data_IF_150834789655
#
_entry.id   IF_150834789655
#
_cell.length_a   1.000
_cell.length_b   1.000
_cell.length_c   1.000
_cell.angle_alpha   90.00
_cell.angle_beta   90.00
_cell.angle_gamma   90.00
#
_symmetry.space_group_name_H-M   'P 1'
#
loop_
_entity.id
_entity.type
_entity.pdbx_description
1 polymer ?
#
# COMPACT_ATOMS: atom_id res chain seq x y z
N UNK A 1 -10.43 -15.39 28.30
CA UNK A 1 -9.17 -14.99 27.99
C UNK A 1 -8.67 -13.77 28.83
N UNK A 2 -7.30 -13.72 29.14
CA UNK A 2 -7.07 -12.08 29.98
C UNK A 2 -7.31 -11.13 28.75
N UNK A 3 -7.99 -10.08 29.52
CA UNK A 3 -8.18 -9.02 28.91
C UNK A 3 -7.15 -8.14 28.16
N UNK A 4 -6.10 -8.46 28.52
CA UNK A 4 -4.80 -7.90 28.18
C UNK A 4 -4.51 -8.42 26.79
N UNK A 5 -4.48 -9.75 26.27
CA UNK A 5 -4.49 -10.40 24.89
C UNK A 5 -4.92 -9.59 24.00
N UNK A 6 -3.22 -8.59 23.14
CA UNK A 6 -3.67 -8.20 21.60
C UNK A 6 -3.21 -9.34 20.14
N UNK A 7 -4.52 -8.76 19.61
CA UNK A 7 -4.52 -10.05 18.35
C UNK A 7 -4.09 -9.16 17.52
N UNK A 8 -2.72 -9.84 16.54
CA UNK A 8 -2.47 -8.98 15.23
C UNK A 8 -2.95 -10.13 14.66
N UNK A 9 -3.64 -11.39 14.50
CA UNK A 9 -4.58 -12.22 13.33
C UNK A 9 -5.56 -11.37 12.51
N UNK A 10 -5.97 -12.10 11.83
CA UNK A 10 -6.32 -11.56 10.17
C UNK A 10 -7.42 -12.84 10.32
N UNK A 11 -7.71 -13.90 11.15
CA UNK A 11 -8.02 -15.11 10.77
C UNK A 11 -9.84 -14.49 10.30
N UNK A 12 -9.94 -15.52 9.29
CA UNK A 12 -12.03 -15.28 8.89
C UNK A 12 -12.01 -14.38 8.26
N UNK A 13 -10.67 -13.31 8.23
CA UNK A 13 -11.11 -11.83 7.36
C UNK A 13 -10.68 -12.18 5.77
N UNK A 14 -11.47 -11.31 4.89
CA UNK A 14 -10.75 -10.96 3.28
C UNK A 14 -10.01 -9.84 3.03
N UNK A 15 -8.50 -10.34 2.63
CA UNK A 15 -7.96 -8.49 2.22
C UNK A 15 -7.97 -9.36 0.80
N UNK A 16 -8.23 -7.56 -0.04
CA UNK A 16 -8.03 -6.88 -1.56
C UNK A 16 -6.60 -5.70 -1.59
N UNK A 17 -5.87 -6.83 -2.27
CA UNK A 17 -4.32 -6.30 -1.90
C UNK A 17 -4.18 -5.79 -3.82
N UNK A 18 -3.81 -4.76 -3.72
CA UNK A 18 -3.81 -3.99 -5.38
C UNK A 18 -2.50 -4.00 -5.57
N UNK A 19 -2.19 -4.18 -6.80
CA UNK A 19 -0.48 -4.18 -7.45
C UNK A 19 0.13 -5.33 -6.59
N UNK A 20 -0.72 -6.54 -6.80
CA UNK A 20 -0.05 -7.79 -5.80
C UNK A 20 0.62 -8.50 -6.26
N UNK A 21 1.05 -8.34 -8.05
CA UNK A 21 2.12 -9.17 -8.73
C UNK A 21 3.31 -9.21 -8.61
N UNK A 22 4.00 -8.45 -7.81
CA UNK A 22 5.31 -8.21 -7.55
C UNK A 22 5.38 -7.01 -6.24
N UNK A 23 6.46 -6.85 -5.54
CA UNK A 23 7.49 -6.24 -4.76
C UNK A 23 6.75 -6.24 -3.39
N UNK A 24 6.33 -4.74 -3.00
CA UNK A 24 5.43 -4.61 -1.89
C UNK A 24 4.19 -5.46 -1.85
N UNK A 25 3.35 -5.42 -3.01
CA UNK A 25 2.03 -5.83 -3.17
C UNK A 25 1.85 -7.43 -2.69
N UNK A 26 2.75 -8.10 -3.54
CA UNK A 26 3.15 -9.41 -3.28
C UNK A 26 3.33 -10.09 -1.78
N UNK A 27 4.42 -9.12 -0.96
CA UNK A 27 4.44 -9.78 0.24
C UNK A 27 4.13 -9.23 1.32
N UNK A 28 3.21 -7.97 0.86
CA UNK A 28 1.78 -7.55 1.48
C UNK A 28 0.60 -9.34 1.26
N UNK A 29 0.42 -9.43 0.38
CA UNK A 29 -0.61 -10.37 0.21
C UNK A 29 -0.09 -11.90 0.76
N UNK A 30 1.40 -12.06 0.65
CA UNK A 30 1.79 -13.30 1.23
C UNK A 30 1.53 -13.33 3.12
N UNK A 31 1.85 -11.68 3.32
CA UNK A 31 1.76 -11.90 4.80
C UNK A 31 0.38 -11.43 5.39
N UNK A 32 -0.22 -11.05 4.74
CA UNK A 32 -2.22 -10.76 5.15
C UNK A 32 -2.79 -12.51 4.98
N UNK A 33 -1.98 -13.38 4.18
CA UNK A 33 -2.27 -14.76 4.33
C UNK A 33 -1.68 -16.11 5.79
N UNK A 34 -0.68 -15.45 5.60
CA UNK A 34 0.10 -15.95 7.19
C UNK A 34 -0.58 -15.40 8.07
N UNK A 35 -1.03 -14.43 8.02
CA UNK A 35 -1.74 -13.84 9.40
C UNK A 35 -3.32 -14.77 9.49
N UNK A 36 -3.86 -15.56 8.35
CA UNK A 36 -4.91 -15.83 8.77
C UNK A 36 -5.97 -15.35 7.48
N UNK A 37 -5.55 -14.51 6.78
CA UNK A 37 -6.84 -13.51 5.86
C UNK A 37 -6.90 -14.37 4.36
N UNK A 38 -7.92 -14.71 3.52
CA UNK A 38 -8.51 -15.09 2.49
C UNK A 38 -7.87 -13.64 1.31
N UNK A 39 -7.38 -14.18 0.80
CA UNK A 39 -6.41 -12.66 -0.07
C UNK A 39 -7.27 -12.65 -1.71
N UNK A 40 -7.68 -11.41 -1.80
CA UNK A 40 -7.72 -11.22 -3.13
C UNK A 40 -6.96 -10.17 -3.97
N UNK A 41 -6.42 -10.68 -5.00
CA UNK A 41 -5.00 -10.43 -5.43
C UNK A 41 -5.57 -9.48 -6.88
N UNK A 42 -5.03 -8.09 -6.39
CA UNK A 42 -5.40 -7.55 -7.77
C UNK A 42 -4.20 -7.05 -8.65
N UNK A 43 -4.32 -6.79 -9.80
CA UNK A 43 -3.05 -6.53 -10.65
C UNK A 43 -3.68 -5.95 -11.84
N UNK A 44 -2.85 -5.27 -12.59
CA UNK A 44 -3.30 -4.78 -14.14
C UNK A 44 -3.58 -6.09 -15.33
N UNK A 45 -2.88 -7.27 -15.06
CA UNK A 45 -2.74 -8.47 -15.33
C UNK A 45 -2.83 -9.38 -14.37
N UNK A 46 -4.13 -10.28 -15.08
CA UNK A 46 -4.20 -11.51 -13.71
C UNK A 46 -3.28 -12.95 -14.14
N UNK A 47 -2.71 -12.53 -15.27
CA UNK A 47 -1.67 -13.67 -15.41
C UNK A 47 -0.19 -13.69 -14.61
N UNK A 48 -0.31 -12.67 -14.33
CA UNK A 48 0.95 -12.21 -13.29
C UNK A 48 0.86 -12.21 -11.83
N UNK A 49 -0.64 -13.12 -11.52
CA UNK A 49 -0.89 -13.42 -10.19
C UNK A 49 -0.40 -14.48 -9.32
N UNK A 50 0.10 -15.59 -10.52
CA UNK A 50 0.08 -17.28 -9.74
C UNK A 50 1.04 -17.26 -8.98
N UNK A 51 2.35 -16.51 -9.38
CA UNK A 51 3.42 -16.38 -8.21
C UNK A 51 2.92 -15.97 -6.94
N UNK A 52 2.18 -15.24 -6.78
CA UNK A 52 1.38 -14.56 -5.38
C UNK A 52 0.52 -15.64 -4.90
N UNK A 53 -0.41 -15.65 -6.00
CA UNK A 53 -1.25 -16.33 -5.69
C UNK A 53 -0.87 -18.14 -4.63
N UNK A 54 0.43 -18.66 -5.27
CA UNK A 54 1.16 -20.02 -4.49
C UNK A 54 1.42 -19.64 -3.19
N UNK A 55 1.98 -18.29 -3.09
CA UNK A 55 2.25 -17.66 -1.98
C UNK A 55 1.48 -18.07 -0.77
N UNK A 56 0.10 -17.81 -1.17
CA UNK A 56 -1.07 -16.92 -0.50
C UNK A 56 -1.48 -18.58 -0.06
N UNK A 57 -2.02 -19.65 -1.29
CA UNK A 57 -2.27 -21.06 -0.95
C UNK A 57 -1.03 -21.87 0.05
N UNK A 58 -0.17 -21.31 -0.31
CA UNK A 58 1.06 -22.35 1.13
C UNK A 58 1.06 -21.51 1.91
N UNK A 59 0.22 -20.37 2.21
CA UNK A 59 0.19 -20.24 3.72
C UNK A 59 -1.18 -20.65 3.95
N UNK A 60 -1.88 -21.68 3.34
CA UNK A 60 -3.48 -21.95 3.57
C UNK A 60 -4.91 -21.51 3.46
N UNK A 61 -4.45 -19.85 2.62
CA UNK A 61 -5.22 -19.14 2.44
C UNK A 61 -5.92 -19.29 1.18
N UNK A 62 -7.34 -19.05 1.06
CA UNK A 62 -7.56 -19.07 -0.31
C UNK A 62 -7.32 -17.75 -0.83
N UNK A 63 -7.03 -17.67 -2.40
CA UNK A 63 -6.54 -16.45 -3.03
C UNK A 63 -7.50 -16.29 -4.33
N UNK A 64 -8.15 -15.28 -4.68
CA UNK A 64 -8.72 -14.93 -5.81
C UNK A 64 -8.14 -14.00 -6.77
N UNK A 65 -7.81 -14.21 -7.74
CA UNK A 65 -7.03 -13.80 -9.00
C UNK A 65 -7.89 -12.79 -9.90
N UNK A 66 -7.41 -11.10 -10.02
CA UNK A 66 -8.39 -10.35 -10.51
C UNK A 66 -7.69 -9.60 -11.03
N UNK A 67 -7.73 -9.56 -12.24
CA UNK A 67 -7.23 -8.54 -13.36
C UNK A 67 -7.90 -7.11 -13.49
N UNK A 68 -7.62 -5.85 -13.23
CA UNK A 68 -7.96 -4.80 -13.21
C UNK A 68 -7.26 -3.58 -13.67
N UNK A 69 -7.34 -2.53 -14.29
CA UNK A 69 -6.62 -1.47 -14.37
C UNK A 69 -7.65 -0.66 -13.12
N UNK A 70 -6.84 0.11 -12.30
CA UNK A 70 -7.40 0.86 -11.00
C UNK A 70 -7.42 1.85 -11.43
N UNK A 71 -7.54 2.74 -12.64
CA UNK A 71 -7.48 3.98 -13.04
C UNK A 71 -9.10 4.17 -13.30
N UNK A 72 -9.42 2.68 -13.87
CA UNK A 72 -10.92 2.52 -14.44
C UNK A 72 -12.13 2.18 -13.25
N UNK A 73 -12.59 3.14 -12.93
CA UNK A 73 -13.88 3.02 -12.12
C UNK A 73 -14.38 2.35 -12.40
N UNK A 74 -14.87 2.00 -13.28
CA UNK A 74 -16.05 0.87 -13.39
C UNK A 74 -15.88 -0.71 -13.77
N UNK A 75 -14.50 -0.56 -13.96
CA UNK A 75 -14.08 -1.84 -13.82
C UNK A 75 -13.69 -2.38 -12.26
N UNK A 76 -12.85 -1.41 -11.67
CA UNK A 76 -12.54 -1.25 -9.97
C UNK A 76 -14.30 -1.60 -9.53
N UNK A 77 -15.02 -1.10 -9.44
CA UNK A 77 -16.72 -1.36 -8.92
C UNK A 77 -16.99 -2.77 -9.15
N UNK A 78 -16.69 -3.19 -10.54
CA UNK A 78 -17.07 -4.80 -11.08
C UNK A 78 -16.04 -5.48 -10.49
N UNK A 79 -14.50 -5.09 -10.07
CA UNK A 79 -14.04 -6.41 -10.24
C UNK A 79 -13.75 -6.13 -7.70
N UNK A 80 -14.46 -5.53 -7.26
CA UNK A 80 -14.89 -5.54 -5.89
C UNK A 80 -16.43 -6.35 -6.08
N UNK A 81 -17.02 -5.90 -6.40
CA UNK A 81 -17.94 -7.05 -6.58
C UNK A 81 -18.12 -7.93 -7.06
N UNK A 82 -17.11 -8.93 -7.84
CA UNK A 82 -16.48 -9.80 -8.10
C UNK A 82 -16.25 -10.64 -6.55
N UNK A 83 -15.21 -9.86 -5.88
CA UNK A 83 -14.32 -10.18 -4.49
C UNK A 83 -15.23 -10.70 -3.63
N UNK A 84 -16.67 -9.55 -3.35
CA UNK A 84 -17.72 -10.09 -2.84
C UNK A 84 -18.79 -11.01 -3.06
N UNK A 85 -18.27 -11.55 -4.54
CA UNK A 85 -19.10 -12.05 -4.66
C UNK A 85 -18.49 -14.08 -4.44
N UNK A 86 -17.25 -14.14 -4.64
CA UNK A 86 -16.53 -15.49 -4.50
C UNK A 86 -15.97 -15.62 -3.41
N UNK A 87 -15.49 -14.41 -2.32
CA UNK A 87 -15.08 -14.37 -0.93
C UNK A 87 -16.05 -13.97 -0.15
N UNK A 88 -17.12 -13.43 -0.37
CA UNK A 88 -18.26 -13.34 0.76
C UNK A 88 -18.07 -11.46 1.70
N UNK A 89 -16.62 -10.92 0.75
CA UNK A 89 -16.71 -10.07 2.48
C UNK A 89 -15.35 -9.21 1.45
N UNK A 90 -15.07 -8.04 2.00
CA UNK A 90 -14.09 -7.92 1.94
C UNK A 90 -13.82 -6.47 3.32
N UNK A 91 -12.90 -7.05 4.09
CA UNK A 91 -12.43 -6.25 5.44
C UNK A 91 -11.40 -6.03 5.74
N UNK A 92 -10.01 -6.00 4.32
CA UNK A 92 -9.20 -5.13 4.59
C UNK A 92 -8.48 -4.88 2.88
N UNK A 93 -8.47 -3.43 2.73
CA UNK A 93 -8.05 -3.21 2.00
C UNK A 93 -6.69 -2.95 1.61
N UNK A 94 -5.49 -3.08 0.90
CA UNK A 94 -4.15 -2.40 0.32
C UNK A 94 -4.42 -1.51 -0.52
N UNK A 95 -3.73 -0.67 -0.59
CA UNK A 95 -4.07 -0.03 -2.05
C UNK A 95 -2.45 -0.06 -2.50
N UNK A 96 -1.69 -0.95 -2.74
CA UNK A 96 -0.34 -1.48 -3.10
C UNK A 96 0.01 -0.22 -4.70
N UNK A 97 -1.12 -0.57 -5.39
CA UNK A 97 -0.86 -0.33 -6.93
C UNK A 97 -0.41 0.61 -7.51
N UNK A 98 0.85 1.23 -7.87
CA UNK A 98 1.23 2.44 -8.39
C UNK A 98 2.23 2.51 -9.16
N UNK A 99 2.55 3.64 -9.94
CA UNK A 99 3.67 3.84 -10.74
C UNK A 99 4.40 5.24 -10.79
N UNK A 100 5.28 4.57 -10.99
CA UNK A 100 7.01 6.20 -11.31
C UNK A 100 6.79 6.20 -12.70
N UNK A 101 7.44 7.77 -12.78
CA UNK A 101 8.00 7.99 -14.24
C UNK A 101 9.28 8.36 -14.36
N UNK A 102 10.15 8.63 -15.31
CA UNK A 102 11.22 9.11 -14.58
C UNK A 102 11.68 10.48 -14.35
N UNK A 103 12.09 10.33 -13.13
CA UNK A 103 12.58 11.72 -12.27
C UNK A 103 13.42 12.68 -13.43
N UNK A 104 12.81 14.13 -13.76
CA UNK A 104 13.25 15.18 -14.71
C UNK A 104 13.22 16.35 -14.00
N UNK A 105 13.69 17.28 -13.81
CA UNK A 105 13.15 18.65 -13.18
C UNK A 105 12.01 19.35 -13.74
N UNK A 106 11.59 19.88 -12.49
CA UNK A 106 10.19 20.36 -12.60
C UNK A 106 9.52 21.02 -13.99
N UNK A 107 10.10 21.88 -14.26
CA UNK A 107 10.42 22.25 -15.93
C UNK A 107 10.23 21.55 -17.11
N UNK A 108 10.21 20.35 -16.92
CA UNK A 108 10.95 19.36 -18.16
C UNK A 108 9.82 18.29 -17.54
N UNK A 109 9.05 18.05 -16.52
CA UNK A 109 7.77 17.40 -16.22
C UNK A 109 6.60 17.09 -17.40
N UNK A 110 6.43 16.00 -17.91
CA UNK A 110 5.85 15.99 -19.22
C UNK A 110 4.22 15.94 -18.77
N UNK A 111 3.12 17.04 -18.84
CA UNK A 111 1.63 16.63 -18.49
C UNK A 111 1.14 15.11 -18.88
N UNK A 112 1.48 13.92 -19.80
CA UNK A 112 1.17 13.25 -19.96
C UNK A 112 1.68 12.15 -18.67
N UNK A 113 2.61 12.50 -18.30
CA UNK A 113 3.44 11.38 -16.72
C UNK A 113 2.59 12.04 -15.88
N UNK A 114 1.83 13.53 -15.34
CA UNK A 114 1.44 13.93 -14.54
C UNK A 114 -0.37 13.06 -14.27
N UNK A 115 -0.78 12.72 -15.74
CA UNK A 115 -1.84 12.42 -16.07
C UNK A 115 -2.08 10.64 -15.32
N UNK A 116 -0.80 10.27 -15.77
CA UNK A 116 -0.86 8.68 -15.75
C UNK A 116 -0.51 8.59 -14.22
N UNK A 117 0.59 9.57 -13.64
CA UNK A 117 0.93 9.25 -11.79
C UNK A 117 -0.23 9.53 -11.32
N UNK A 118 -1.31 10.20 -11.78
CA UNK A 118 -2.75 11.03 -10.64
C UNK A 118 -3.38 9.79 -11.14
N UNK A 119 -3.59 8.85 -12.75
CA UNK A 119 -4.53 8.16 -12.61
C UNK A 119 -4.46 6.78 -11.80
N UNK A 120 -3.33 6.34 -11.37
CA UNK A 120 -2.75 5.30 -11.23
C UNK A 120 -2.67 5.75 -9.64
N UNK A 121 -2.10 6.39 -9.44
CA UNK A 121 -1.89 6.53 -7.92
C UNK A 121 -2.64 6.93 -6.72
N UNK A 122 -3.64 8.20 -7.26
CA UNK A 122 -4.61 8.86 -6.86
C UNK A 122 -6.22 8.52 -7.12
N UNK A 123 -6.35 8.57 -8.33
CA UNK A 123 -7.09 7.78 -8.54
C UNK A 123 -7.72 6.70 -8.25
N UNK A 124 -6.77 6.18 -8.55
CA UNK A 124 -6.94 4.26 -8.14
C UNK A 124 -7.14 4.19 -6.82
N UNK A 125 -6.15 4.38 -6.26
CA UNK A 125 -6.55 4.31 -4.33
C UNK A 125 -8.08 4.95 -3.89
N UNK A 126 -8.06 5.64 -4.87
CA UNK A 126 -9.85 6.30 -4.44
C UNK A 126 -10.95 5.95 -4.81
N UNK A 127 -10.56 4.91 -6.00
CA UNK A 127 -12.04 4.27 -6.45
C UNK A 127 -11.80 2.92 -5.73
N UNK A 128 -10.41 1.95 -5.41
CA UNK A 128 -10.74 0.77 -4.54
C UNK A 128 -11.04 1.29 -3.46
N UNK A 129 -10.50 2.33 -2.61
CA UNK A 129 -11.46 2.50 -1.35
C UNK A 129 -12.63 2.67 -1.49
N UNK A 130 -13.47 3.23 -2.25
CA UNK A 130 -14.63 3.75 -2.67
C UNK A 130 -15.72 2.52 -2.51
N UNK A 131 -15.22 1.44 -3.99
CA UNK A 131 -15.59 0.14 -3.79
C UNK A 131 -15.73 -0.62 -2.51
N UNK A 132 -14.56 -0.58 -2.03
CA UNK A 132 -14.38 -1.47 -0.58
C UNK A 132 -15.24 -1.09 0.31
N UNK A 133 -15.46 0.28 0.62
CA UNK A 133 -15.87 0.49 1.51
C UNK A 133 -17.33 0.57 1.43
N UNK A 134 -18.07 0.28 0.67
CA UNK A 134 -19.43 -0.05 0.27
C UNK A 134 -20.07 -0.89 1.26
N UNK A 135 -19.26 -2.54 1.13
CA UNK A 135 -19.18 -3.01 2.19
C UNK A 135 -19.10 -3.22 3.82
N UNK A 136 -17.85 -2.03 3.60
CA UNK A 136 -16.82 -2.18 5.07
C UNK A 136 -18.11 -1.25 5.82
N UNK A 137 -18.75 -0.06 5.29
CA UNK A 137 -19.55 0.89 6.14
C UNK A 137 -20.98 0.07 6.21
N UNK A 138 -21.31 -0.37 5.31
CA UNK A 138 -22.75 -1.75 5.32
C UNK A 138 -22.34 -2.38 6.64
N UNK A 139 -21.26 -3.04 6.52
CA UNK A 139 -21.07 -3.84 7.97
C UNK A 139 -20.61 -3.17 9.75
N UNK A 140 -20.39 -1.54 8.79
CA UNK A 140 -20.15 -0.92 10.51
C UNK A 140 -18.02 -1.37 10.80
N UNK A 141 -17.76 -2.05 10.21
CA UNK A 141 -16.15 -2.55 10.17
C UNK A 141 -14.85 -2.85 9.07
N UNK A 142 -14.16 -2.17 8.97
CA UNK A 142 -13.16 -2.64 7.79
C UNK A 142 -11.48 -1.53 8.15
N UNK A 143 -10.56 -1.91 7.73
CA UNK A 143 -9.62 -1.36 7.51
C UNK A 143 -9.05 -1.09 6.03
N UNK A 144 -8.59 0.10 5.77
CA UNK A 144 -7.96 0.58 4.55
C UNK A 144 -6.20 0.95 4.69
N UNK A 145 -5.59 0.52 4.35
CA UNK A 145 -4.43 1.11 3.86
C UNK A 145 -3.39 1.32 2.98
N UNK A 146 -3.34 2.91 2.76
CA UNK A 146 -2.77 3.34 1.62
C UNK A 146 -1.02 2.69 1.61
N UNK A 147 -0.55 2.56 0.06
CA UNK A 147 0.87 2.74 0.01
C UNK A 147 1.08 4.63 0.01
N UNK A 148 1.56 5.05 1.02
CA UNK A 148 2.24 6.52 0.36
C UNK A 148 3.68 6.53 0.04
N UNK A 149 4.53 7.92 0.50
CA UNK A 149 5.97 7.44 0.37
C UNK A 149 6.43 8.44 1.81
N UNK A 150 7.68 7.73 1.89
CA UNK A 150 8.41 8.82 2.42
C UNK A 150 8.62 10.20 1.29
N UNK A 151 7.96 10.28 0.12
CA UNK A 151 7.91 11.46 -0.64
C UNK A 151 6.59 12.51 -0.32
N UNK A 152 5.75 11.55 0.20
CA UNK A 152 4.31 12.43 0.97
C UNK A 152 4.87 13.50 2.15
N UNK A 153 6.65 13.25 2.62
CA UNK A 153 6.61 13.75 4.27
C UNK A 153 7.72 14.88 4.10
N UNK A 154 8.51 14.54 2.90
CA UNK A 154 10.03 15.52 2.29
C UNK A 154 10.27 15.13 0.92
N UNK A 155 10.80 16.07 0.31
CA UNK A 155 10.55 15.85 -1.20
C UNK A 155 12.05 15.60 -1.17
N UNK A 156 12.19 14.79 -2.72
CA UNK A 156 13.79 14.81 -3.35
C UNK A 156 13.93 15.31 -4.50
N UNK A 157 15.10 15.72 -5.19
CA UNK A 157 15.29 16.41 -6.36
C UNK A 157 14.54 15.89 -7.57
N UNK A 158 14.15 16.50 -8.48
CA UNK A 158 13.10 15.65 -9.94
C UNK A 158 12.29 14.73 -9.62
N UNK A 159 11.61 14.95 -8.50
CA UNK A 159 10.65 13.87 -8.26
C UNK A 159 9.05 14.92 -8.04
N UNK A 160 8.69 16.18 -8.58
CA UNK A 160 7.50 17.53 -8.13
C UNK A 160 6.31 16.60 -8.53
N UNK A 161 6.03 15.59 -9.52
CA UNK A 161 4.72 15.47 -9.93
C UNK A 161 4.76 13.94 -8.96
N UNK A 162 5.75 12.56 -8.33
CA UNK A 162 5.28 11.82 -7.88
C UNK A 162 5.24 11.84 -6.49
N UNK A 163 6.29 13.52 -6.30
CA UNK A 163 5.48 13.84 -4.57
C UNK A 163 4.14 14.01 -4.03
N UNK A 164 3.76 14.90 -5.23
CA UNK A 164 2.27 15.28 -4.92
C UNK A 164 1.74 14.10 -5.22
N UNK A 165 1.42 13.58 -5.77
CA UNK A 165 0.41 12.12 -5.66
C UNK A 165 0.46 11.59 -4.63
N UNK A 166 2.26 11.60 -4.06
CA UNK A 166 2.16 10.92 -2.61
C UNK A 166 1.72 11.80 -1.43
N UNK A 167 1.61 12.87 -1.63
CA UNK A 167 1.30 14.53 -0.82
C UNK A 167 -0.43 14.03 -0.84
N UNK A 168 -0.77 13.63 -1.86
CA UNK A 168 -2.54 13.51 -2.65
C UNK A 168 -3.25 12.50 -1.73
N UNK A 169 -2.30 11.20 -1.38
CA UNK A 169 -2.92 9.74 -0.96
C UNK A 169 -2.59 10.42 0.86
N UNK A 170 -1.59 10.41 1.08
CA UNK A 170 -1.26 10.83 2.59
C UNK A 170 -3.05 11.80 2.91
N UNK A 171 -3.25 12.93 1.93
CA UNK A 171 -4.53 14.18 2.39
C UNK A 171 -5.45 12.85 2.30
N UNK A 172 -5.87 12.05 1.28
CA UNK A 172 -6.70 11.49 0.83
C UNK A 172 -7.55 10.06 2.37
N UNK A 173 -6.42 9.93 2.89
CA UNK A 173 -5.91 8.93 3.87
C UNK A 173 -6.87 9.80 4.78
N UNK A 174 -6.46 11.51 5.31
CA UNK A 174 -6.70 11.54 6.67
C UNK A 174 -8.17 11.97 6.28
N UNK A 175 -8.77 12.30 4.97
CA UNK A 175 -10.33 12.82 4.84
C UNK A 175 -11.10 11.78 4.99
N UNK A 176 -10.96 10.24 4.16
CA UNK A 176 -11.24 9.28 4.31
C UNK A 176 -11.90 8.71 5.67
N UNK A 177 -10.76 8.60 6.53
CA UNK A 177 -10.66 8.26 7.83
C UNK A 177 -11.85 9.18 8.46
N UNK A 178 -12.10 10.54 8.34
CA UNK A 178 -13.05 11.16 8.90
C UNK A 178 -14.15 10.88 8.63
N UNK A 179 -14.26 10.60 7.23
CA UNK A 179 -15.76 10.30 6.68
C UNK A 179 -16.31 9.06 6.84
N UNK A 180 -15.10 8.00 7.03
CA UNK A 180 -15.76 6.32 7.39
C UNK A 180 -15.38 5.94 8.83
N UNK A 181 -14.59 6.58 9.55
CA UNK A 181 -14.51 6.74 11.15
C UNK A 181 -16.23 6.14 12.30
N UNK A 182 -17.22 7.09 11.69
CA UNK A 182 -18.27 6.69 12.17
C UNK A 182 -19.07 5.41 11.87
N UNK A 183 -18.63 5.17 11.06
CA UNK A 183 -18.98 3.55 9.93
C UNK A 183 -17.84 2.09 10.35
N UNK A 184 -16.90 2.89 11.73
CA UNK A 184 -16.44 1.50 11.92
C UNK A 184 -15.24 1.00 11.57
N UNK A 185 -14.78 2.21 10.31
CA UNK A 185 -13.50 1.64 9.35
C UNK A 185 -12.48 2.76 9.79
N UNK A 186 -11.57 2.16 9.98
CA UNK A 186 -10.15 2.45 9.87
C UNK A 186 -9.56 2.88 8.02
N UNK A 187 -8.61 3.82 8.15
CA UNK A 187 -7.70 5.00 6.80
C UNK A 187 -6.71 5.14 7.41
N UNK A 188 -5.62 4.57 7.30
CA UNK A 188 -4.29 4.72 7.32
C UNK A 188 -3.34 4.70 6.23
N UNK A 189 -1.94 5.05 6.36
CA UNK A 189 -1.40 4.95 5.37
C UNK A 189 -0.02 4.72 5.57
N UNK A 190 1.08 3.78 4.83
CA UNK A 190 2.26 3.42 5.01
C UNK A 190 3.31 4.76 4.48
N UNK A 191 4.00 5.04 4.84
CA UNK A 191 5.25 5.89 3.80
C UNK A 191 6.92 5.26 3.52
N UNK A 192 6.73 4.12 2.95
CA UNK A 192 8.21 4.03 2.69
C UNK A 192 9.28 4.41 2.06
N UNK A 193 10.31 4.22 2.53
CA UNK A 193 11.35 4.85 1.71
C UNK A 193 11.93 3.58 0.53
N UNK A 194 13.05 4.18 0.23
CA UNK A 194 13.60 2.59 -0.40
C UNK A 194 13.09 1.26 -0.35
N UNK A 195 13.25 1.01 -1.75
CA UNK A 195 13.13 -0.78 -1.03
C UNK A 195 12.99 -1.72 -1.59
N UNK A 196 13.81 -2.88 -2.00
CA UNK A 196 14.32 -3.43 -2.95
C UNK A 196 13.16 -4.07 -3.61
N UNK A 197 12.19 -3.55 -5.09
CA UNK A 197 11.37 -4.06 -5.38
C UNK A 197 11.56 -4.11 -6.78
N UNK A 198 11.04 -4.74 -8.12
CA UNK A 198 11.43 -4.57 -9.10
C UNK A 198 11.39 -2.73 -9.79
N UNK A 199 10.68 -2.05 -9.04
CA UNK A 199 9.87 -0.31 -9.52
C UNK A 199 11.15 0.08 -9.05
N UNK A 200 12.16 -0.26 -8.12
CA UNK A 200 13.18 0.83 -7.49
C UNK A 200 14.45 -0.26 -8.07
N UNK A 201 14.44 -1.49 -8.14
CA UNK A 201 15.87 -1.77 -8.98
C UNK A 201 16.94 -1.11 -9.60
N UNK A 202 16.05 -0.62 -11.04
CA UNK A 202 16.51 -0.25 -12.23
C UNK A 202 17.42 1.30 -11.23
N UNK A 203 17.08 1.86 -10.21
CA UNK A 203 18.38 3.11 -9.93
C UNK A 203 18.90 2.78 -8.97
N UNK A 204 18.21 1.84 -7.60
CA UNK A 204 19.09 0.82 -6.82
C UNK A 204 20.49 0.12 -7.45
N UNK A 205 20.30 -0.28 -8.05
CA UNK A 205 21.57 -0.73 -9.11
C UNK A 205 22.71 -0.14 -9.52
N UNK A 206 22.50 1.55 -9.53
CA UNK A 206 23.51 2.32 -9.75
C UNK A 206 24.15 2.49 -8.46
N UNK A 207 25.32 2.07 -8.39
CA UNK A 207 26.02 2.74 -6.81
C UNK A 207 25.74 3.44 -6.12
N UNK A 208 26.16 4.61 -6.83
CA UNK A 208 26.30 5.91 -6.18
C UNK A 208 24.99 6.25 -5.58
N UNK A 209 23.48 5.47 -6.06
CA UNK A 209 22.23 6.00 -5.83
C UNK A 209 22.51 5.10 -5.10
N UNK A 210 22.41 3.94 -4.88
CA UNK A 210 22.22 2.60 -3.44
C UNK A 210 23.07 3.69 -2.26
N UNK A 211 24.31 3.79 -2.91
CA UNK A 211 25.46 3.77 -1.30
C UNK A 211 24.48 5.06 -0.78
N UNK A 212 24.24 6.11 -1.49
CA UNK A 212 23.46 7.74 -0.93
C UNK A 212 22.09 7.68 -0.04
N UNK A 213 21.46 6.46 -0.80
CA UNK A 213 20.47 6.35 -0.27
C UNK A 213 20.49 5.40 1.02
N UNK A 214 21.28 4.63 0.91
CA UNK A 214 21.97 3.94 2.36
C UNK A 214 22.28 4.84 3.39
N UNK A 215 23.46 5.65 2.86
CA UNK A 215 23.71 6.67 3.89
C UNK A 215 22.77 7.79 4.72
N UNK A 216 21.60 8.00 4.04
CA UNK A 216 20.57 8.61 4.37
C UNK A 216 19.51 8.01 5.34
N UNK A 217 19.41 6.56 5.36
CA UNK A 217 18.41 5.65 6.20
C UNK A 217 19.43 5.25 7.34
N UNK A 218 18.96 6.17 8.25
CA UNK A 218 20.16 5.93 10.00
C UNK A 218 20.36 4.50 10.22
N UNK A 219 18.88 3.37 9.87
CA UNK A 219 19.14 1.83 10.02
C UNK A 219 20.21 1.45 9.19
N UNK A 220 20.60 2.20 8.11
CA UNK A 220 22.10 1.86 7.62
C UNK A 220 21.65 0.43 6.45
N UNK A 221 20.41 0.72 5.92
CA UNK A 221 20.20 -0.45 4.68
C UNK A 221 18.73 0.52 3.95
N UNK A 222 19.02 -0.29 2.83
CA UNK A 222 17.52 -0.46 1.88
C UNK A 222 16.64 -1.29 2.38
N UNK A 223 15.10 -1.13 2.28
CA UNK A 223 14.43 -1.15 2.94
C UNK A 223 13.97 -2.51 2.30
N UNK A 224 12.80 -3.93 2.54
CA UNK A 224 12.81 -4.85 1.90
C UNK A 224 11.27 -5.20 2.29
N UNK A 225 10.60 -5.69 0.95
CA UNK A 225 9.30 -5.65 1.01
C UNK A 225 8.69 -5.89 2.20
N UNK A 226 9.16 -6.92 2.89
CA UNK A 226 8.62 -7.37 4.28
C UNK A 226 8.92 -6.73 5.31
N UNK A 227 9.57 -5.76 5.44
CA UNK A 227 9.73 -4.29 6.29
C UNK A 227 8.20 -3.57 6.22
N UNK A 228 7.63 -3.52 5.14
CA UNK A 228 6.55 -2.93 4.76
C UNK A 228 5.35 -3.79 5.26
N UNK A 229 5.38 -4.76 4.52
CA UNK A 229 4.03 -5.70 5.25
C UNK A 229 3.92 -6.10 6.44
N UNK A 230 4.69 -5.52 7.50
CA UNK A 230 4.57 -6.52 8.95
C UNK A 230 3.68 -4.99 9.36
N UNK A 231 4.02 -3.76 8.58
CA UNK A 231 3.08 -2.90 9.17
C UNK A 231 1.47 -2.87 8.52
N UNK A 232 2.05 -3.09 7.40
CA UNK A 232 0.52 -3.26 6.99
C UNK A 232 -0.75 -4.22 7.51
N UNK A 233 -0.32 -5.29 7.91
CA UNK A 233 -0.68 -6.43 8.93
C UNK A 233 -0.89 -6.05 10.35
N UNK A 234 -0.46 -4.87 11.22
CA UNK A 234 -0.16 -4.87 12.11
C UNK A 234 -1.84 -3.47 11.75
N UNK A 235 -1.43 -2.57 10.35
CA UNK A 235 -2.30 -1.41 10.60
C UNK A 235 -3.82 -2.05 10.28
N UNK A 236 -4.26 -3.43 9.59
CA UNK A 236 -5.40 -4.43 8.93
C UNK A 236 -5.72 -4.95 10.75
N UNK A 237 -4.76 -5.15 11.79
CA UNK A 237 -5.47 -6.05 12.67
C UNK A 237 -5.87 -5.06 13.84
N UNK A 238 -6.53 -6.21 14.86
CA UNK A 238 -7.45 -5.11 15.81
C UNK A 238 -6.46 -4.27 16.86
N UNK A 239 -5.63 -5.06 16.79
CA UNK A 239 -4.16 -4.16 17.24
C UNK A 239 -4.19 -2.77 17.32
N UNK A 240 -4.46 -2.44 16.12
CA UNK A 240 -4.99 -0.32 15.39
C UNK A 240 -6.03 -0.10 15.24
N UNK A 241 -7.09 -0.71 16.10
CA UNK A 241 -8.24 -0.17 15.79
C UNK A 241 -8.98 0.72 16.72
N UNK A 242 -7.60 1.72 17.24
CA UNK A 242 -7.70 3.22 17.90
C UNK A 242 -6.78 3.98 16.62
N UNK A 243 -6.03 3.47 15.37
CA UNK A 243 -5.53 4.39 14.33
C UNK A 243 -6.13 4.66 13.47
N UNK A 244 -6.74 5.59 13.27
CA UNK A 244 -6.98 6.55 11.69
C UNK A 244 -6.89 7.57 11.49
N UNK A 245 -6.20 7.71 10.06
CA UNK A 245 -6.11 8.72 9.55
C UNK A 245 -4.30 9.28 9.41
N UNK A 246 -3.82 7.97 10.28
CA UNK A 246 -1.81 8.29 10.43
C UNK A 246 -1.52 7.97 9.53
N UNK A 247 -0.29 8.65 8.51
CA UNK A 247 0.52 8.51 7.82
C UNK A 247 1.61 7.44 8.63
N UNK A 248 2.16 6.46 8.86
CA UNK A 248 2.64 5.74 9.45
C UNK A 248 4.77 5.50 8.28
N UNK A 249 5.08 6.09 8.70
CA UNK A 249 6.66 6.23 8.00
C UNK A 249 7.35 4.49 8.60
N UNK A 250 7.63 4.08 7.32
CA UNK A 250 8.62 2.91 7.43
C UNK A 250 10.07 2.79 6.36
N UNK A 251 10.76 3.82 7.30
CA UNK A 251 11.54 4.12 6.21
C UNK A 251 13.33 3.84 6.73
N UNK A 252 13.53 3.21 8.14
CA UNK A 252 14.74 3.03 9.00
C UNK A 252 15.38 4.49 9.58
N UNK A 253 14.17 5.42 9.55
CA UNK A 253 14.35 6.61 10.27
C UNK A 253 15.03 7.76 9.39
N UNK A 254 14.44 7.82 8.06
CA UNK A 254 14.63 8.49 7.04
C UNK A 254 14.16 10.23 7.51
N UNK A 255 12.86 10.13 7.66
CA UNK A 255 11.94 11.37 7.74
C UNK A 255 12.25 11.77 9.34
N UNK A 256 12.77 10.91 10.34
CA UNK A 256 12.64 11.51 11.53
C UNK A 256 14.07 12.68 12.09
N UNK A 257 14.82 12.92 10.64
CA UNK A 257 15.96 13.90 10.79
C UNK A 257 17.47 13.44 10.32
N UNK A 258 18.21 14.31 10.36
CA UNK A 258 19.46 14.22 9.44
C UNK A 258 20.03 13.18 10.50
N UNK A 259 20.59 12.26 9.70
CA UNK A 259 21.91 11.39 9.95
C UNK A 259 22.95 12.37 10.27
N UNK A 260 23.56 12.36 11.83
CA UNK A 260 24.08 13.14 12.13
C UNK A 260 25.70 13.30 11.62
N UNK A 261 26.45 14.51 11.88
CA UNK A 261 27.61 15.37 11.32
C UNK A 261 28.34 13.94 12.08
N UNK A 262 29.49 13.53 10.98
CA UNK A 262 30.78 13.05 11.95
C UNK A 262 31.36 13.98 12.70
N UNK A 263 30.99 14.06 14.22
CA UNK A 263 31.91 14.49 15.05
C UNK A 263 32.81 14.18 15.65
#
# INVERSE_FOLDING_TARGET
MSDYAIDFGLGGRVAAVTGSAQGIGQAVAAAMAHAGADVALIDLDEGRLDETAGLVEAAGARALRVGVDVSDRDAVFTAFDRVVAELGRVDVLVNCAAVICENVPAEQAAESDMDLLWSVNVKGSFFCAQAASRDMTARGSGSIVNLASQAALLSLPNQSVYTATKGAVAALTRSLAIDWAPHGVTVNAIAPTFVWTPMAAPMLEIKQVHDASVKRIPLGRIGRPQDIAGAAVFLASDAASLITGHTLPVDGGWTAGEPGLDL
#
